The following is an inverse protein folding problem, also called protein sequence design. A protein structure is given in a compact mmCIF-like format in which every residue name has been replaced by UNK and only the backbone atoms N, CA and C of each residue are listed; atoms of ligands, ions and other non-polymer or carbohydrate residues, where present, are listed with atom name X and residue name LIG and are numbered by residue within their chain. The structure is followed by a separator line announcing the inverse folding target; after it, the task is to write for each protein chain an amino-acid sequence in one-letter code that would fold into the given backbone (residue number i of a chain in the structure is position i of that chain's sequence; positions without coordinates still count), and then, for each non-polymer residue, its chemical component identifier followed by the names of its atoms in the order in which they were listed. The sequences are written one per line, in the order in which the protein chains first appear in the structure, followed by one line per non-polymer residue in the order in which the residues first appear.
data_IF_254287431409
#
_entry.id   IF_254287431409
#
_cell.length_a   1.000
_cell.length_b   1.000
_cell.length_c   1.000
_cell.angle_alpha   90.00
_cell.angle_beta   90.00
_cell.angle_gamma   90.00
#
_symmetry.space_group_name_H-M   'P 1'
#
loop_
_entity.id
_entity.type
_entity.pdbx_description
1 polymer ?
#
# COMPACT_ATOMS: atom_id res chain seq x y z
N UNK A 1 -15.46 -43.84 -13.40
CA UNK A 1 -15.14 -42.39 -13.60
C UNK A 1 -14.14 -42.39 -11.99
N UNK A 2 -12.96 -42.68 -12.01
CA UNK A 2 -11.79 -42.23 -10.95
C UNK A 2 -11.83 -40.74 -10.97
N UNK A 3 -12.09 -39.88 -9.79
CA UNK A 3 -11.49 -38.44 -10.10
C UNK A 3 -10.61 -38.40 -10.49
N UNK A 4 -10.35 -36.84 -11.30
CA UNK A 4 -9.43 -36.52 -11.55
C UNK A 4 -8.11 -35.99 -11.07
N UNK A 5 -6.82 -36.79 -10.37
CA UNK A 5 -5.64 -36.10 -9.86
C UNK A 5 -5.53 -35.00 -10.52
N UNK A 6 -5.65 -33.36 -10.37
CA UNK A 6 -4.66 -32.84 -10.32
C UNK A 6 -5.62 -31.66 -9.48
N UNK A 7 -5.39 -31.45 -8.12
CA UNK A 7 -5.25 -30.49 -7.32
C UNK A 7 -3.56 -29.66 -7.66
N UNK A 8 -3.72 -28.98 -8.76
CA UNK A 8 -2.48 -28.65 -8.52
C UNK A 8 -2.90 -27.05 -7.87
N UNK A 9 -2.40 -27.54 -6.33
CA UNK A 9 -2.24 -26.14 -5.59
C UNK A 9 -1.25 -25.43 -6.09
N UNK A 10 -1.43 -24.62 -6.86
CA UNK A 10 -1.24 -23.34 -7.23
C UNK A 10 -1.04 -22.50 -6.16
N UNK A 11 0.12 -21.94 -5.84
CA UNK A 11 0.02 -21.35 -4.32
C UNK A 11 -1.10 -20.21 -4.45
N UNK A 12 -1.62 -20.76 -3.33
CA UNK A 12 -2.93 -19.78 -3.06
C UNK A 12 -2.88 -18.73 -1.56
N UNK A 13 -1.35 -17.79 -2.56
CA UNK A 13 -0.70 -17.14 -1.55
C UNK A 13 -1.37 -15.46 -2.07
N UNK A 14 -1.67 -15.08 -1.16
CA UNK A 14 -2.36 -13.28 -1.83
C UNK A 14 -0.70 -12.98 -2.35
N UNK A 15 -0.52 -11.97 -3.26
CA UNK A 15 0.47 -11.59 -3.58
C UNK A 15 0.06 -10.14 -2.95
N UNK A 16 1.41 -9.20 -2.61
CA UNK A 16 0.49 -7.87 -2.01
C UNK A 16 2.08 -6.58 -2.66
N UNK A 17 1.57 -5.61 -2.79
CA UNK A 17 2.44 -4.89 -3.42
C UNK A 17 2.07 -3.65 -3.20
N UNK A 18 3.25 -2.47 -3.04
CA UNK A 18 3.04 -0.97 -1.67
C UNK A 18 4.02 -0.23 -3.30
N UNK A 19 2.93 0.34 -3.71
CA UNK A 19 3.75 0.73 -4.84
C UNK A 19 3.77 2.81 -4.65
N UNK A 20 4.76 3.55 -5.18
CA UNK A 20 4.85 4.93 -5.29
C UNK A 20 5.10 5.32 -6.78
N UNK A 21 4.81 5.86 -7.58
CA UNK A 21 4.59 6.45 -8.88
C UNK A 21 4.96 5.29 -9.80
N UNK A 22 3.77 3.99 -9.51
CA UNK A 22 3.71 2.77 -10.50
C UNK A 22 5.35 2.26 -9.97
N UNK A 23 6.21 2.10 -9.06
CA UNK A 23 7.17 1.67 -8.54
C UNK A 23 7.11 0.82 -7.11
N UNK A 24 8.01 -0.11 -6.85
CA UNK A 24 7.73 -0.88 -5.44
C UNK A 24 8.44 0.06 -4.61
N UNK A 25 7.39 0.53 -3.54
CA UNK A 25 8.21 1.07 -2.29
C UNK A 25 9.49 0.87 -2.16
N UNK A 26 10.23 1.43 -2.22
CA UNK A 26 12.07 1.09 -1.23
C UNK A 26 11.86 1.64 0.07
N UNK A 27 12.53 1.18 0.88
CA UNK A 27 13.42 1.34 2.33
C UNK A 27 13.87 2.89 1.88
N UNK A 28 13.24 4.15 2.95
CA UNK A 28 13.74 5.66 2.92
C UNK A 28 13.22 6.36 1.56
N UNK A 29 12.51 5.72 0.53
CA UNK A 29 11.96 5.95 -0.46
C UNK A 29 11.43 7.66 0.08
N UNK A 30 11.33 8.60 -0.88
CA UNK A 30 11.08 10.13 0.04
C UNK A 30 9.77 10.14 -0.54
N UNK A 31 8.64 10.24 0.16
CA UNK A 31 7.01 11.05 -0.01
C UNK A 31 6.55 11.77 0.44
N UNK A 32 6.87 12.67 -0.46
CA UNK A 32 5.80 13.99 -0.43
C UNK A 32 4.43 14.36 0.00
N UNK A 33 4.04 13.18 -0.60
CA UNK A 33 1.64 13.43 -0.47
C UNK A 33 2.00 11.81 -0.32
N UNK A 34 1.21 11.09 0.37
CA UNK A 34 0.83 10.04 0.69
C UNK A 34 -0.18 9.35 -0.15
N UNK A 35 -1.11 9.94 -0.78
CA UNK A 35 -1.63 10.02 -2.05
C UNK A 35 -0.92 9.62 -2.86
N UNK A 36 0.39 9.85 -3.15
CA UNK A 36 1.09 8.90 -4.16
C UNK A 36 1.23 7.53 -4.01
N UNK A 37 1.30 6.69 -2.74
CA UNK A 37 1.29 5.99 -2.53
C UNK A 37 0.04 5.09 -2.78
N UNK A 38 0.17 3.26 -3.62
CA UNK A 38 -0.82 2.62 -3.82
C UNK A 38 -0.70 1.46 -2.84
N UNK A 39 -1.40 0.50 -2.67
CA UNK A 39 -1.75 -0.34 -2.03
C UNK A 39 -2.39 -1.65 -2.88
N UNK A 40 -1.76 -2.91 -2.97
CA UNK A 40 -2.37 -3.49 -4.04
C UNK A 40 -1.95 -4.73 -3.68
N UNK A 41 -3.29 -5.68 -3.65
CA UNK A 41 -3.14 -7.42 -3.33
C UNK A 41 -4.11 -7.82 -4.61
N UNK A 42 -3.60 -8.83 -5.03
CA UNK A 42 -3.62 -10.14 -6.14
C UNK A 42 -4.00 -11.46 -5.60
N UNK A 43 -5.03 -11.83 -6.34
CA UNK A 43 -4.45 -13.86 -6.22
C UNK A 43 -4.92 -14.27 -7.48
N UNK A 44 -4.37 -13.97 -8.51
CA UNK A 44 -5.03 -14.59 -9.70
C UNK A 44 -5.69 -14.29 -10.37
N UNK A 45 -6.97 -13.72 -9.93
CA UNK A 45 -7.85 -12.81 -10.14
C UNK A 45 -7.99 -12.21 -9.63
N UNK A 46 -9.11 -10.35 -10.18
CA UNK A 46 -8.90 -9.59 -9.76
C UNK A 46 -10.25 -10.18 -8.53
N UNK A 47 -9.95 -9.29 -7.00
CA UNK A 47 -10.83 -9.43 -5.81
C UNK A 47 -10.82 -10.23 -5.32
N UNK A 48 -9.94 -11.20 -5.57
CA UNK A 48 -9.83 -12.36 -5.11
C UNK A 48 -9.25 -12.48 -3.21
N UNK A 49 -8.09 -11.16 -3.34
CA UNK A 49 -7.50 -11.13 -2.38
C UNK A 49 -7.79 -9.77 -2.22
N UNK A 50 -7.69 -9.18 -0.87
CA UNK A 50 -8.28 -7.77 -0.69
C UNK A 50 -7.21 -7.17 0.42
N UNK A 51 -7.50 -5.84 0.85
CA UNK A 51 -6.22 -5.37 2.02
C UNK A 51 -7.22 -5.50 3.17
N UNK A 52 -6.62 -5.86 4.03
CA UNK A 52 -7.24 -6.53 5.40
C UNK A 52 -7.16 -5.14 6.44
N UNK A 53 -5.83 -4.81 6.75
CA UNK A 53 -5.49 -3.65 7.10
C UNK A 53 -4.23 -3.22 7.09
N UNK A 54 -3.96 -1.90 7.35
CA UNK A 54 -2.95 -0.67 6.65
C UNK A 54 -2.55 -0.04 8.19
N UNK A 55 -1.32 0.13 8.08
CA UNK A 55 -0.83 0.96 9.60
C UNK A 55 0.06 2.20 9.39
N UNK A 56 0.38 2.84 9.45
CA UNK A 56 1.56 3.76 9.55
C UNK A 56 1.70 3.87 11.30
N UNK A 57 3.35 4.33 11.63
CA UNK A 57 3.50 3.38 12.89
C UNK A 57 2.73 2.11 13.82
N UNK A 58 2.12 1.72 13.51
CA UNK A 58 1.29 1.12 14.57
C UNK A 58 0.34 1.76 14.68
N UNK A 59 -0.24 2.79 13.59
CA UNK A 59 -1.81 3.25 13.53
C UNK A 59 -2.63 3.08 12.80
N UNK A 60 -3.88 2.26 12.52
CA UNK A 60 -4.42 2.16 11.32
C UNK A 60 -5.24 2.93 10.26
N UNK A 61 -5.00 2.87 9.62
CA UNK A 61 -4.95 3.86 8.44
C UNK A 61 -6.10 3.61 7.66
N UNK A 62 -7.22 4.44 7.48
CA UNK A 62 -8.55 4.16 6.29
C UNK A 62 -7.89 4.25 4.96
N UNK A 63 -8.12 3.34 4.21
CA UNK A 63 -8.06 3.27 2.52
C UNK A 63 -8.95 4.56 1.98
N UNK A 64 -8.48 4.79 0.68
CA UNK A 64 -9.42 5.55 -0.24
C UNK A 64 -9.54 4.04 -1.25
N UNK A 65 -10.76 3.87 -1.74
CA UNK A 65 -10.52 2.83 -3.20
C UNK A 65 -10.46 3.26 -4.17
N UNK A 66 -10.09 2.40 -4.98
CA UNK A 66 -10.34 2.71 -6.55
C UNK A 66 -11.28 2.01 -7.30
N UNK A 67 -11.38 2.09 -8.52
CA UNK A 67 -12.56 1.17 -9.28
C UNK A 67 -12.00 -0.01 -9.20
N UNK A 68 -11.13 -0.46 -8.59
CA UNK A 68 -10.49 -2.19 -8.67
C UNK A 68 -10.52 -2.32 -7.13
N UNK A 69 -11.02 -3.51 -6.87
CA UNK A 69 -11.22 -4.53 -5.65
C UNK A 69 -9.76 -4.83 -5.59
N UNK A 70 -9.09 -4.59 -4.06
CA UNK A 70 -7.86 -4.59 -3.83
C UNK A 70 -6.39 -4.17 -4.11
N UNK A 71 -7.17 -2.73 -5.09
CA UNK A 71 -6.15 -1.51 -5.06
C UNK A 71 -6.64 -0.68 -4.28
N UNK A 72 -5.73 0.60 -3.86
CA UNK A 72 -6.51 1.15 -2.81
C UNK A 72 -5.21 2.32 -2.59
N UNK A 73 -6.01 3.98 -2.39
CA UNK A 73 -4.80 4.71 -2.29
C UNK A 73 -4.43 4.90 -1.03
N UNK A 74 -3.39 5.51 -0.60
CA UNK A 74 -3.13 6.07 1.12
C UNK A 74 -3.95 7.50 0.81
N UNK A 75 -4.31 7.62 2.05
CA UNK A 75 -5.19 8.78 2.26
C UNK A 75 -4.53 9.83 2.75
N UNK A 76 -4.66 11.14 2.99
CA UNK A 76 -3.79 12.19 3.19
C UNK A 76 -2.86 12.05 4.34
N UNK A 77 -2.11 12.85 4.74
CA UNK A 77 -1.54 11.98 6.02
C UNK A 77 -1.01 13.56 6.46
N UNK A 78 -1.90 13.69 7.12
CA UNK A 78 -1.90 15.42 7.72
C UNK A 78 -1.23 15.44 9.04
N UNK A 79 -1.48 13.75 10.43
CA UNK A 79 -0.60 13.43 11.33
C UNK A 79 0.43 13.00 11.07
N UNK A 80 1.20 12.93 10.15
CA UNK A 80 2.50 12.48 9.90
C UNK A 80 3.82 13.24 10.27
N UNK A 81 5.09 13.13 11.33
CA UNK A 81 6.09 14.07 10.96
C UNK A 81 7.24 14.41 9.77
N UNK A 82 7.09 15.31 9.60
CA UNK A 82 7.36 15.59 8.47
C UNK A 82 9.14 15.70 8.57
N UNK A 83 10.01 15.08 7.75
CA UNK A 83 11.13 14.80 7.21
C UNK A 83 11.66 13.93 8.70
N UNK A 84 10.74 12.71 9.10
CA UNK A 84 10.89 11.88 9.41
C UNK A 84 11.06 10.40 8.47
N UNK A 85 11.64 9.37 9.28
CA UNK A 85 11.26 7.82 8.45
C UNK A 85 9.95 7.33 9.12
N UNK A 86 9.23 6.48 8.38
CA UNK A 86 7.40 6.14 9.15
C UNK A 86 7.65 4.69 8.59
N UNK A 87 7.20 4.05 9.78
CA UNK A 87 6.97 2.49 9.12
C UNK A 87 5.46 2.53 8.38
N UNK A 88 5.49 1.25 7.63
CA UNK A 88 4.11 1.34 6.61
C UNK A 88 4.09 -0.35 6.72
N UNK A 89 3.07 -0.50 7.49
CA UNK A 89 2.78 -2.42 7.07
C UNK A 89 1.47 -2.77 6.64
N UNK A 90 0.97 -3.05 5.67
CA UNK A 90 -0.29 -3.69 5.07
C UNK A 90 -0.38 -5.06 4.75
N UNK A 91 -1.50 -5.30 5.58
CA UNK A 91 -1.94 -6.80 5.12
C UNK A 91 -2.51 -7.25 4.40
N UNK A 92 -2.90 -8.22 3.65
CA UNK A 92 -3.70 -8.62 2.55
C UNK A 92 -4.02 -9.60 2.95
N UNK A 93 -5.45 -10.18 2.81
CA UNK A 93 -5.82 -11.47 3.35
C UNK A 93 -6.66 -12.16 1.70
N UNK A 94 -6.77 -13.10 1.63
CA UNK A 94 -7.51 -13.88 0.56
C UNK A 94 -8.86 -14.25 1.20
N UNK A 95 -9.99 -14.67 0.20
CA UNK A 95 -11.09 -15.26 0.85
C UNK A 95 -11.11 -16.72 0.98
N UNK A 96 -9.95 -17.55 1.91
CA UNK A 96 -9.79 -18.40 2.36
C UNK A 96 -9.01 -18.36 4.00
N UNK A 97 -8.55 -17.25 4.06
CA UNK A 97 -7.77 -16.29 5.20
C UNK A 97 -6.79 -16.87 5.34
N UNK A 98 -5.83 -16.54 4.56
CA UNK A 98 -4.18 -16.83 3.86
C UNK A 98 -4.02 -15.36 4.22
N UNK A 99 -3.35 -15.22 4.98
CA UNK A 99 -2.33 -13.43 5.12
C UNK A 99 -0.85 -13.21 4.56
N UNK A 100 -1.04 -12.39 3.82
CA UNK A 100 0.98 -12.18 3.77
C UNK A 100 0.69 -10.43 4.13
N UNK A 101 2.14 -10.14 4.52
CA UNK A 101 2.14 -9.15 5.05
C UNK A 101 3.51 -8.01 4.46
N UNK A 102 3.41 -7.22 3.68
CA UNK A 102 4.28 -5.76 3.62
C UNK A 102 4.44 -4.80 4.34
N UNK A 103 5.82 -4.85 5.18
CA UNK A 103 6.11 -3.40 5.48
C UNK A 103 7.39 -3.12 4.89
N UNK A 104 7.79 -2.07 5.09
CA UNK A 104 8.75 -0.89 4.17
C UNK A 104 8.53 0.32 5.92
N UNK A 105 9.79 0.99 5.47
CA UNK A 105 9.74 2.54 5.64
C UNK A 105 9.99 3.39 4.54
N UNK A 106 9.02 4.90 4.93
CA UNK A 106 8.80 5.78 3.91
C UNK A 106 9.78 7.10 4.56
N UNK A 107 10.09 7.91 3.88
CA UNK A 107 10.86 9.21 4.67
C UNK A 107 9.62 10.09 4.67
N UNK A 108 8.89 10.91 5.02
CA UNK A 108 7.82 11.92 4.65
C UNK A 108 7.92 13.50 4.58
N UNK A 109 8.33 13.96 3.51
CA UNK A 109 8.79 14.58 3.07
C UNK A 109 7.90 15.85 2.93
N UNK A 110 7.89 17.34 3.61
CA UNK A 110 7.44 18.62 3.09
C UNK A 110 7.64 18.68 0.69
N UNK A 111 6.52 19.11 0.66
CA UNK A 111 7.07 19.48 -0.52
C UNK A 111 7.32 21.16 -0.70
N UNK A 112 8.90 20.89 -1.68
CA UNK A 112 10.10 22.22 -1.47
C UNK A 112 9.06 23.07 -1.57
N UNK A 113 7.66 23.46 -2.01
CA UNK A 113 7.15 24.74 -2.25
C UNK A 113 6.69 25.65 -1.25
N UNK A 114 7.01 26.11 -0.41
CA UNK A 114 6.22 27.54 0.34
C UNK A 114 7.13 28.63 -1.11
N UNK A 115 6.03 29.52 -1.78
CA UNK A 115 6.27 30.66 -2.69
C UNK A 115 6.48 31.39 -1.56
N UNK A 116 7.39 31.33 -0.71
CA UNK A 116 7.73 32.34 -0.44
C UNK A 116 8.89 33.37 -1.32
N UNK A 117 8.25 33.71 -2.03
CA UNK A 117 8.47 35.12 -3.03
C UNK A 117 8.00 35.57 -4.26
N UNK A 118 6.40 35.76 -3.78
CA UNK A 118 5.87 36.38 -4.59
C UNK A 118 5.36 37.84 -3.70
N UNK A 119 5.99 38.04 -2.63
CA UNK A 119 6.19 38.98 -2.51
C UNK A 119 7.46 40.13 -2.56
N UNK A 120 7.44 41.15 -3.67
CA UNK A 120 7.90 42.02 -3.90
C UNK A 120 8.56 41.91 -5.38
N UNK A 121 8.38 42.72 -6.30
CA UNK A 121 8.09 44.29 -5.96
C UNK A 121 6.68 44.44 -6.46
#
# INVERSE_FOLDING_TARGET
YTEPESKLMLSDNPTLMVLKDGQVLTKRAPVYFLNEIIVAAFQGQAGVADIKSVTIDNKVVSLTPTNYRGIYYLPVGDDLAVNSDHEITVVAENLYGKNVNFSTVFTYQPTGFTLKNLEKN
#
